data_IF_336073362015
#
_entry.id   IF_336073362015
#
_cell.length_a   1.000
_cell.length_b   1.000
_cell.length_c   1.000
_cell.angle_alpha   90.00
_cell.angle_beta   90.00
_cell.angle_gamma   90.00
#
_symmetry.space_group_name_H-M   'P 1'
#
loop_
_entity.id
_entity.type
_entity.pdbx_description
1 polymer ?
#
# COMPACT_ATOMS: atom_id res chain seq x y z
N UNK A 1 19.56 28.15 -16.21
CA UNK A 1 20.20 27.52 -15.14
C UNK A 1 19.18 25.93 -14.63
N UNK A 2 19.69 24.91 -14.81
CA UNK A 2 18.82 23.53 -14.35
C UNK A 2 19.17 23.36 -13.06
N UNK A 3 18.62 23.63 -11.93
CA UNK A 3 18.84 22.80 -10.42
C UNK A 3 18.72 21.64 -10.25
N UNK A 4 19.47 20.73 -9.88
CA UNK A 4 19.19 19.26 -9.41
C UNK A 4 18.92 19.44 -7.70
N UNK A 5 18.08 19.38 -7.60
CA UNK A 5 18.02 18.84 -6.05
C UNK A 5 17.99 17.27 -5.69
N UNK A 6 18.54 17.04 -4.82
CA UNK A 6 18.85 15.54 -4.38
C UNK A 6 18.02 15.64 -2.49
N UNK A 7 17.09 14.78 -2.78
CA UNK A 7 15.97 14.99 -1.41
C UNK A 7 16.58 13.86 -0.47
N UNK A 8 17.01 14.19 0.54
CA UNK A 8 18.00 13.31 1.68
C UNK A 8 17.25 12.67 2.30
N UNK A 9 15.81 12.99 2.44
CA UNK A 9 14.67 12.45 3.12
C UNK A 9 13.33 11.92 2.38
N UNK A 10 13.53 11.20 1.77
CA UNK A 10 12.80 10.30 0.54
C UNK A 10 11.68 9.00 0.99
N UNK A 11 10.57 8.29 0.99
CA UNK A 11 10.15 7.31 0.90
C UNK A 11 10.78 6.54 -0.22
N UNK A 12 11.57 5.11 0.15
CA UNK A 12 11.81 4.12 -0.77
C UNK A 12 9.74 3.59 -1.59
N UNK A 13 10.49 2.98 -3.12
CA UNK A 13 9.52 2.60 -3.47
C UNK A 13 8.71 1.83 -3.23
N UNK A 14 9.04 0.50 -2.29
CA UNK A 14 8.83 0.16 -1.69
C UNK A 14 9.99 -0.38 -0.57
N UNK A 15 9.23 -0.85 0.45
CA UNK A 15 9.45 -0.55 2.30
C UNK A 15 8.40 -1.54 3.00
N UNK A 16 9.31 -1.76 4.19
CA UNK A 16 8.22 -2.37 4.94
C UNK A 16 8.28 -1.51 5.90
N UNK A 17 7.05 -1.28 6.77
CA UNK A 17 6.83 -0.07 7.48
C UNK A 17 7.08 -0.62 8.68
N UNK A 18 7.89 0.31 9.52
CA UNK A 18 8.40 0.27 11.18
C UNK A 18 7.42 0.33 12.20
N UNK A 19 6.21 1.01 11.78
CA UNK A 19 5.15 1.68 12.91
C UNK A 19 4.11 1.56 12.23
N UNK A 20 3.04 1.03 13.02
CA UNK A 20 1.46 1.30 12.35
C UNK A 20 0.89 2.57 14.13
N UNK A 21 0.27 3.48 13.17
CA UNK A 21 -0.30 4.34 14.31
C UNK A 21 -1.75 4.13 14.11
N UNK A 22 -3.02 4.11 14.76
CA UNK A 22 -3.89 3.27 14.34
C UNK A 22 -4.71 4.98 15.34
N UNK A 23 -5.21 5.85 14.75
CA UNK A 23 -6.74 6.14 15.02
C UNK A 23 -7.56 5.66 15.57
N UNK A 24 -8.03 6.31 17.17
CA UNK A 24 -9.51 5.25 17.77
C UNK A 24 -10.70 5.86 17.07
N UNK A 25 -10.59 6.96 16.91
CA UNK A 25 -11.46 7.59 16.14
C UNK A 25 -11.98 7.73 14.84
N UNK A 26 -12.97 7.17 14.69
CA UNK A 26 -13.51 6.83 13.15
C UNK A 26 -13.61 8.49 12.94
N UNK A 27 -13.18 8.91 11.07
CA UNK A 27 -12.65 10.09 10.84
C UNK A 27 -13.44 10.30 9.37
N UNK A 28 -13.71 11.49 8.89
CA UNK A 28 -13.78 11.47 7.72
C UNK A 28 -12.56 11.83 6.69
N UNK A 29 -12.71 11.80 5.71
CA UNK A 29 -11.19 11.79 4.74
C UNK A 29 -10.21 13.14 5.05
N UNK A 30 -11.11 14.16 5.30
CA UNK A 30 -10.42 15.35 5.95
C UNK A 30 -9.71 15.42 7.15
N UNK A 31 -10.65 14.87 8.01
CA UNK A 31 -9.99 14.38 9.56
C UNK A 31 -8.50 12.97 9.48
N UNK A 32 -8.87 12.27 8.69
CA UNK A 32 -7.51 11.67 8.10
C UNK A 32 -6.64 12.20 7.67
N UNK A 33 -6.62 12.75 6.88
CA UNK A 33 -5.59 13.58 6.30
C UNK A 33 -4.66 14.68 7.18
N UNK A 34 -5.53 15.28 7.88
CA UNK A 34 -5.25 16.32 9.21
C UNK A 34 -4.69 15.26 10.15
N UNK A 35 -4.90 13.88 10.42
CA UNK A 35 -4.55 13.30 11.81
C UNK A 35 -2.87 12.54 10.89
N UNK A 36 -3.05 12.13 9.47
CA UNK A 36 -1.85 11.69 9.23
C UNK A 36 -0.82 13.00 8.86
N UNK A 37 -0.95 14.23 9.15
CA UNK A 37 -0.07 15.35 8.66
C UNK A 37 0.47 15.76 10.01
N UNK A 38 -0.75 15.75 10.93
CA UNK A 38 -0.38 16.17 12.61
C UNK A 38 0.37 15.23 12.98
N UNK A 39 0.68 13.69 12.65
CA UNK A 39 1.26 12.50 13.41
C UNK A 39 2.32 11.96 12.70
N UNK A 40 2.87 12.57 11.29
CA UNK A 40 3.73 12.37 10.44
C UNK A 40 5.09 11.55 11.00
N UNK A 41 5.39 10.48 10.50
CA UNK A 41 6.57 9.94 10.86
C UNK A 41 7.12 8.94 9.75
N UNK A 42 8.59 9.26 9.10
CA UNK A 42 9.02 8.91 8.16
C UNK A 42 8.94 7.15 8.40
N UNK A 43 8.32 6.33 7.12
CA UNK A 43 8.33 4.69 7.33
C UNK A 43 7.01 4.15 8.28
N UNK A 44 6.35 5.24 9.08
CA UNK A 44 4.67 4.65 9.56
C UNK A 44 3.82 4.67 8.81
N UNK A 45 3.05 3.80 9.06
CA UNK A 45 1.67 3.59 8.48
C UNK A 45 0.91 4.04 9.41
N UNK A 46 -0.12 4.88 9.05
CA UNK A 46 -1.23 5.57 9.39
C UNK A 46 -2.49 5.28 8.89
N UNK A 47 -3.02 4.60 10.10
CA UNK A 47 -4.74 3.73 9.97
C UNK A 47 -5.67 4.43 10.21
N UNK A 48 -7.01 4.80 9.62
CA UNK A 48 -7.70 5.69 10.18
C UNK A 48 -8.85 4.52 9.90
N UNK A 49 -10.10 4.11 10.01
CA UNK A 49 -11.57 3.75 9.80
C UNK A 49 -12.22 4.92 9.36
N UNK A 50 -12.90 4.65 8.07
CA UNK A 50 -13.80 5.39 7.87
C UNK A 50 -14.79 4.60 7.70
N UNK A 51 -16.34 5.29 7.15
CA UNK A 51 -17.45 4.65 7.24
C UNK A 51 -17.84 3.71 6.12
N UNK A 52 -17.33 4.54 5.29
CA UNK A 52 -17.21 3.42 3.85
C UNK A 52 -16.59 2.26 4.19
N UNK A 53 -15.31 1.90 4.95
CA UNK A 53 -15.18 0.99 5.01
C UNK A 53 -15.70 -0.37 5.62
N UNK A 54 -17.02 -0.07 6.38
CA UNK A 54 -18.00 -1.13 7.50
C UNK A 54 -18.30 -2.07 6.26
N UNK A 55 -18.77 -1.37 4.95
CA UNK A 55 -19.47 -2.03 3.90
C UNK A 55 -18.38 -3.08 2.80
N UNK A 56 -16.90 -2.63 2.76
CA UNK A 56 -16.25 -3.51 2.14
C UNK A 56 -16.18 -4.61 3.01
N UNK A 57 -15.67 -5.82 2.20
CA UNK A 57 -15.19 -7.27 2.79
C UNK A 57 -13.35 -7.59 2.95
N UNK A 58 -13.46 -6.00 2.90
CA UNK A 58 -11.86 -5.45 3.01
C UNK A 58 -11.36 -5.97 4.57
N UNK A 59 -10.46 -6.62 4.89
CA UNK A 59 -9.47 -6.85 5.98
C UNK A 59 -9.36 -5.37 6.88
N UNK A 60 -10.16 -5.23 7.86
CA UNK A 60 -10.37 -3.83 8.70
C UNK A 60 -8.58 -3.82 9.13
N UNK A 61 -8.94 -1.96 9.09
CA UNK A 61 -7.88 -1.58 9.64
C UNK A 61 -6.73 -2.06 11.49
N UNK A 62 -7.89 -2.54 11.69
CA UNK A 62 -7.77 -3.21 12.78
C UNK A 62 -7.36 -4.50 13.13
N UNK A 63 -7.55 -5.37 12.25
CA UNK A 63 -6.68 -6.33 11.65
C UNK A 63 -5.21 -6.26 11.02
N UNK A 64 -4.70 -5.11 10.34
CA UNK A 64 -3.97 -4.74 9.91
C UNK A 64 -2.65 -4.53 11.00
N UNK A 65 -3.44 -3.89 11.90
CA UNK A 65 -2.75 -3.45 13.28
C UNK A 65 -2.43 -4.10 14.17
N UNK A 66 -3.56 -5.20 14.12
CA UNK A 66 -2.98 -6.37 14.71
C UNK A 66 -2.08 -7.41 14.37
N UNK A 67 -1.76 -7.66 12.95
CA UNK A 67 -0.95 -8.12 11.80
C UNK A 67 0.12 -7.65 12.74
N UNK A 68 1.38 -8.58 12.78
CA UNK A 68 2.81 -7.78 13.19
C UNK A 68 3.90 -7.47 11.67
N UNK A 69 3.93 -6.29 11.95
CA UNK A 69 4.52 -5.59 11.27
C UNK A 69 5.67 -6.46 10.68
N UNK A 70 5.22 -6.67 9.14
CA UNK A 70 6.83 -7.61 8.31
C UNK A 70 8.06 -6.94 8.43
N UNK A 71 8.96 -7.88 8.45
CA UNK A 71 11.06 -7.92 8.72
C UNK A 71 11.25 -8.46 7.45
N UNK A 72 12.09 -7.67 6.65
CA UNK A 72 12.25 -8.47 5.54
C UNK A 72 13.27 -7.24 4.57
N UNK A 73 14.30 -7.72 3.85
CA UNK A 73 14.75 -7.19 3.07
C UNK A 73 14.25 -6.97 1.73
N UNK A 74 14.22 -5.89 0.88
CA UNK A 74 14.03 -5.90 -0.08
C UNK A 74 15.17 -5.63 -1.25
N UNK A 75 15.49 -6.89 -2.26
CA UNK A 75 16.69 -7.40 -2.37
C UNK A 75 16.86 -6.50 -3.84
N UNK A 76 15.56 -5.95 -4.73
CA UNK A 76 15.48 -5.61 -6.13
C UNK A 76 14.55 -5.13 -5.95
N UNK A 77 14.77 -3.81 -6.91
CA UNK A 77 13.44 -3.20 -7.29
C UNK A 77 13.63 -3.07 -9.11
N UNK A 78 12.87 -3.58 -9.81
CA UNK A 78 12.78 -3.25 -11.19
C UNK A 78 11.02 -2.46 -11.32
N UNK A 79 11.29 -1.18 -12.27
CA UNK A 79 10.32 -0.58 -13.31
C UNK A 79 9.89 -1.23 -14.30
N UNK A 80 8.66 -2.39 -14.02
CA UNK A 80 8.27 -2.55 -15.59
C UNK A 80 7.07 -1.25 -16.45
N UNK A 81 6.85 -2.16 -17.32
CA UNK A 81 5.61 -1.04 -18.21
C UNK A 81 4.39 -0.66 -17.47
N UNK A 82 3.51 -1.19 -16.46
CA UNK A 82 2.64 -1.13 -16.14
C UNK A 82 3.16 -1.04 -14.63
N UNK A 83 4.11 -0.97 -14.21
CA UNK A 83 3.99 -1.25 -12.47
C UNK A 83 5.34 -1.50 -11.68
N UNK A 84 5.47 -2.43 -11.30
CA UNK A 84 6.90 -2.95 -10.45
C UNK A 84 7.02 -4.71 -9.76
N UNK A 85 8.32 -4.71 -10.13
CA UNK A 85 8.41 -6.14 -9.85
C UNK A 85 9.26 -5.68 -8.50
N UNK A 86 9.49 -6.70 -7.74
CA UNK A 86 10.34 -6.99 -6.48
C UNK A 86 10.79 -8.54 -6.27
N UNK A 87 12.10 -8.02 -5.80
CA UNK A 87 12.39 -9.60 -5.08
C UNK A 87 12.74 -8.90 -3.98
N UNK A 88 12.05 -10.05 -2.33
CA UNK A 88 12.33 -9.60 -1.18
C UNK A 88 12.72 -11.06 -0.63
N UNK A 89 13.11 -10.64 0.80
CA UNK A 89 13.48 -11.39 1.84
C UNK A 89 13.43 -11.26 2.74
N UNK A 90 11.90 -12.17 3.81
CA UNK A 90 10.95 -11.87 4.48
C UNK A 90 11.08 -12.96 5.83
N UNK A 91 11.85 -12.04 6.72
CA UNK A 91 11.94 -13.10 8.16
C UNK A 91 10.86 -12.66 8.54
N UNK A 92 10.10 -11.64 8.75
CA UNK A 92 8.83 -12.06 9.59
C UNK A 92 7.70 -11.39 8.47
N UNK A 93 6.44 -12.14 8.24
CA UNK A 93 5.76 -11.74 7.31
C UNK A 93 4.89 -11.00 8.07
N UNK A 94 4.25 -9.99 7.27
CA UNK A 94 3.23 -8.49 7.20
C UNK A 94 2.88 -7.39 6.28
N UNK A 95 2.69 -6.46 6.61
CA UNK A 95 2.45 -5.65 5.07
C UNK A 95 4.12 -4.89 5.08
N UNK A 96 3.87 -5.26 3.49
CA UNK A 96 4.85 -4.72 2.87
C UNK A 96 4.27 -3.27 1.81
N UNK A 97 4.88 -2.24 1.62
CA UNK A 97 4.16 -0.63 0.97
C UNK A 97 4.69 -0.68 -0.18
N UNK A 98 3.93 -0.24 -1.38
CA UNK A 98 4.24 0.04 -2.43
C UNK A 98 3.75 1.79 -2.11
N UNK A 99 4.65 2.84 -2.45
CA UNK A 99 4.64 4.09 -2.05
C UNK A 99 4.41 4.75 -3.51
N UNK A 100 3.43 4.76 -4.21
CA UNK A 100 2.31 4.47 -5.26
C UNK A 100 0.85 5.05 -4.69
N UNK A 101 -0.04 6.72 -5.21
CA UNK A 101 -1.07 6.62 -5.20
C UNK A 101 -1.87 5.21 -5.63
N UNK A 102 -2.98 4.69 -4.86
CA UNK A 102 -3.90 3.95 -4.61
C UNK A 102 -5.13 4.71 -5.37
N UNK A 103 -5.64 3.67 -6.17
CA UNK A 103 -6.85 4.29 -7.09
C UNK A 103 -7.48 3.02 -7.35
N UNK A 104 -8.70 2.55 -6.49
CA UNK A 104 -9.48 1.30 -6.47
C UNK A 104 -9.87 0.93 -7.93
N UNK A 105 -9.50 -0.62 -7.43
CA UNK A 105 -9.92 -1.70 -8.73
C UNK A 105 -8.92 -1.30 -9.41
N UNK A 106 -7.92 -0.23 -9.72
CA UNK A 106 -6.75 0.18 -10.86
C UNK A 106 -5.46 -0.88 -10.71
N UNK A 107 -5.01 -1.08 -9.13
CA UNK A 107 -3.71 -1.59 -8.66
C UNK A 107 -4.06 -3.42 -8.88
N UNK A 108 -3.51 -4.26 -8.82
CA UNK A 108 -3.00 -5.68 -8.63
C UNK A 108 -2.18 -6.04 -7.91
N UNK A 109 -2.09 -6.84 -7.17
CA UNK A 109 -1.14 -7.40 -6.49
C UNK A 109 -0.64 -8.77 -6.71
N UNK A 110 0.32 -9.17 -6.68
CA UNK A 110 0.66 -10.94 -7.15
C UNK A 110 2.09 -11.11 -6.27
N UNK A 111 2.45 -12.30 -5.73
CA UNK A 111 3.34 -12.48 -4.65
C UNK A 111 3.38 -13.97 -5.66
N UNK A 112 4.93 -14.01 -6.11
CA UNK A 112 5.02 -15.49 -7.00
C UNK A 112 3.95 -15.93 -8.08
N UNK A 113 3.66 -14.84 -8.49
CA UNK A 113 2.47 -14.86 -9.62
C UNK A 113 0.76 -15.80 -9.00
N UNK A 114 0.77 -15.66 -8.03
CA UNK A 114 -0.45 -15.24 -7.41
C UNK A 114 -1.17 -14.09 -7.00
N UNK A 115 -2.47 -13.67 -7.75
CA UNK A 115 -3.10 -12.88 -6.97
C UNK A 115 -3.19 -12.85 -5.63
N UNK A 116 -2.93 -11.51 -5.00
CA UNK A 116 -3.00 -11.06 -3.57
C UNK A 116 -3.64 -9.73 -3.47
N UNK A 117 -4.26 -9.97 -2.21
CA UNK A 117 -5.10 -8.45 -2.34
C UNK A 117 -4.46 -7.76 -1.81
N UNK A 118 -5.03 -6.53 -2.74
CA UNK A 118 -4.19 -5.04 -2.48
C UNK A 118 -5.01 -4.61 -1.08
N UNK A 119 -4.51 -3.45 -0.62
CA UNK A 119 -4.99 -2.52 1.01
C UNK A 119 -4.98 -1.04 0.38
N UNK A 120 -5.76 -0.22 0.88
CA UNK A 120 -5.24 1.03 0.40
C UNK A 120 -4.58 1.94 2.24
N UNK A 121 -3.67 2.25 2.23
CA UNK A 121 -2.48 2.30 3.20
C UNK A 121 -2.44 3.96 3.04
N UNK A 122 -2.15 4.71 4.38
CA UNK A 122 -1.96 5.96 3.95
C UNK A 122 -2.95 7.16 3.84
N UNK A 123 -4.54 6.23 3.04
CA UNK A 123 -5.04 6.84 2.44
C UNK A 123 -4.93 7.05 0.79
N UNK A 124 -3.87 6.71 1.01
CA UNK A 124 -3.11 7.35 -0.62
C UNK A 124 -2.05 6.10 -1.01
N UNK A 125 -1.34 5.41 -0.19
CA UNK A 125 -0.74 4.46 -1.02
C UNK A 125 -1.32 2.95 -0.70
N UNK A 126 0.03 2.18 -1.41
CA UNK A 126 -1.02 0.72 -1.89
C UNK A 126 -0.36 -0.18 -1.24
N UNK A 127 -0.56 -1.64 -0.45
CA UNK A 127 -0.11 -2.11 0.49
C UNK A 127 -0.33 -3.76 -0.12
N UNK A 128 0.53 -4.59 0.13
CA UNK A 128 0.27 -6.62 0.37
C UNK A 128 0.75 -6.99 1.44
N UNK A 129 -0.25 -7.39 2.05
CA UNK A 129 0.28 -9.20 3.27
C UNK A 129 1.15 -9.50 2.46
N UNK A 130 2.46 -10.08 2.84
CA UNK A 130 3.48 -10.90 2.16
C UNK A 130 3.91 -12.35 3.60
N UNK A 131 3.90 -13.37 2.98
CA UNK A 131 4.47 -14.28 3.77
C UNK A 131 6.22 -14.27 4.54
N UNK A 132 5.89 -15.09 5.11
CA UNK A 132 7.87 -15.73 5.50
C UNK A 132 8.33 -16.05 4.32
N UNK A 133 9.43 -15.65 3.87
CA UNK A 133 10.57 -16.50 3.12
C UNK A 133 10.76 -15.50 1.76
N UNK A 134 11.42 -15.86 0.87
CA UNK A 134 12.10 -15.38 -0.78
C UNK A 134 10.54 -15.44 -1.26
N UNK A 135 10.39 -14.03 -1.58
CA UNK A 135 9.16 -14.01 -3.13
C UNK A 135 9.46 -13.15 -4.06
N UNK A 136 8.58 -13.31 -5.04
CA UNK A 136 8.48 -12.06 -6.00
C UNK A 136 7.71 -11.40 -5.88
N UNK A 137 7.57 -10.22 -6.00
CA UNK A 137 6.30 -9.53 -5.63
C UNK A 137 5.97 -8.67 -6.95
N UNK A 138 4.94 -8.74 -7.58
CA UNK A 138 4.67 -7.54 -8.78
C UNK A 138 3.14 -6.73 -7.92
N UNK A 139 3.64 -5.57 -8.43
CA UNK A 139 1.90 -4.87 -8.20
C UNK A 139 2.30 -3.92 -9.94
N UNK A 140 1.15 -4.37 -10.55
CA UNK A 140 -0.09 -3.51 -11.83
C UNK A 140 -0.79 -2.75 -11.81
N UNK A 141 -0.37 -2.11 -12.19
CA UNK A 141 -1.64 -1.32 -12.53
C UNK A 141 -2.27 -1.06 -13.48
N UNK A 142 -3.47 -1.46 -14.11
CA UNK A 142 -4.56 -1.77 -15.05
C UNK A 142 -5.90 -0.70 -15.10
N UNK A 143 -5.71 -0.07 -16.15
CA UNK A 143 -6.51 1.07 -16.36
C UNK A 143 -7.94 -0.30 -16.97
N UNK A 144 -9.30 0.12 -16.24
CA UNK A 144 -10.49 -0.75 -16.62
C UNK A 144 -10.93 -0.20 -17.65
N UNK A 145 -10.77 -1.12 -18.73
CA UNK A 145 -10.92 -0.51 -20.38
C UNK A 145 -12.15 0.16 -19.98
N UNK A 146 -12.18 1.29 -20.71
CA UNK A 146 -13.87 2.02 -20.86
C UNK A 146 -15.31 1.42 -21.36
N UNK A 147 -14.96 0.51 -22.35
CA UNK A 147 -15.74 -0.55 -22.76
C UNK A 147 -16.57 -2.01 -21.48
N UNK A 148 -15.90 -1.96 -20.15
CA UNK A 148 -16.41 -2.70 -19.27
C UNK A 148 -17.25 -1.73 -18.38
N UNK A 149 -17.01 -0.55 -18.50
CA UNK A 149 -18.14 0.38 -17.69
C UNK A 149 -19.27 0.99 -17.87
N UNK A 150 -19.70 0.28 -19.99
CA UNK A 150 -20.62 1.13 -20.71
C UNK A 150 -21.70 -0.57 -20.45
N UNK A 151 -21.31 -1.53 -20.07
CA UNK A 151 -22.41 -2.82 -19.74
C UNK A 151 -22.90 -3.15 -18.84
N UNK A 152 -21.99 -2.26 -17.72
CA UNK A 152 -22.94 -2.56 -16.31
C UNK A 152 -24.05 -1.13 -15.56
N UNK A 153 -24.28 -0.49 -16.62
CA UNK A 153 -25.45 0.57 -16.61
C UNK A 153 -26.44 -0.06 -17.32
N UNK A 154 -27.41 -1.06 -16.85
CA UNK A 154 -28.62 -1.36 -17.19
C UNK A 154 -29.24 -2.38 -15.95
#
# INVERSE_FOLDING_TARGET
EIFIYELSDYYERIYFPKRVILSDKEMDVSEQYSFISKNYEKHAVYLSSTKEDRNSSSISYKQIAKTELGEGSILSIEKIKNGYLASIDVTKGGLLVLNQAYYDGFWKGYIDNKESKIFKINNIQTGIMVPNGKHKIKFLYERPLLREKIFNLK
#
